data_IF_348606544601
#
_entry.id   IF_348606544601
#
_cell.length_a   1.000
_cell.length_b   1.000
_cell.length_c   1.000
_cell.angle_alpha   90.00
_cell.angle_beta   90.00
_cell.angle_gamma   90.00
#
_symmetry.space_group_name_H-M   'P 1'
#
loop_
_entity.id
_entity.type
_entity.pdbx_description
1 polymer ?
#
# COMPACT_ATOMS: atom_id res chain seq x y z
N UNK A 1 26.04 15.18 -32.11
CA UNK A 1 25.69 13.63 -32.00
C UNK A 1 27.08 13.06 -31.48
N UNK A 2 26.33 13.02 -30.02
CA UNK A 2 27.64 12.25 -29.35
C UNK A 2 26.72 11.14 -28.38
N UNK A 3 26.97 9.87 -28.56
CA UNK A 3 26.09 9.10 -27.79
C UNK A 3 26.79 8.87 -26.30
N UNK A 4 26.43 9.21 -25.54
CA UNK A 4 26.67 8.60 -24.11
C UNK A 4 26.43 7.03 -23.81
N UNK A 5 27.53 6.74 -22.79
CA UNK A 5 27.52 5.23 -23.00
C UNK A 5 25.71 4.92 -22.19
N UNK A 6 24.78 4.39 -23.05
CA UNK A 6 23.42 3.49 -22.37
C UNK A 6 24.18 2.66 -21.76
N UNK A 7 23.94 3.04 -20.03
CA UNK A 7 23.98 1.82 -19.41
C UNK A 7 22.71 1.02 -19.64
N UNK A 8 22.96 -0.39 -20.14
CA UNK A 8 21.55 -0.87 -20.10
C UNK A 8 21.28 -1.43 -19.22
N UNK A 9 19.91 -0.51 -18.30
CA UNK A 9 20.03 -1.10 -16.77
C UNK A 9 19.20 -2.46 -17.17
N UNK A 10 18.18 -3.32 -18.20
CA UNK A 10 18.09 -4.13 -18.51
C UNK A 10 18.65 -5.02 -18.75
N UNK A 11 19.76 -5.48 -19.18
CA UNK A 11 21.12 -6.19 -19.34
C UNK A 11 21.63 -6.57 -17.88
N UNK A 12 21.92 -5.70 -17.06
CA UNK A 12 22.73 -5.71 -15.57
C UNK A 12 21.51 -5.96 -14.32
N UNK A 13 20.03 -5.77 -14.92
CA UNK A 13 19.53 -6.62 -13.99
C UNK A 13 19.43 -7.81 -14.52
N UNK A 14 19.41 -8.05 -15.66
CA UNK A 14 18.93 -9.28 -16.01
C UNK A 14 20.48 -10.55 -16.02
N UNK A 15 20.91 -10.02 -15.35
CA UNK A 15 22.23 -10.78 -14.71
C UNK A 15 22.43 -10.88 -13.16
N UNK A 16 21.79 -9.99 -12.53
CA UNK A 16 21.27 -9.48 -11.08
C UNK A 16 20.89 -11.22 -10.50
N UNK A 17 21.83 -11.66 -9.80
CA UNK A 17 21.37 -13.42 -9.46
C UNK A 17 20.22 -12.55 -7.95
N UNK A 18 19.24 -13.46 -7.46
CA UNK A 18 18.18 -13.41 -6.57
C UNK A 18 19.20 -13.61 -5.61
N UNK A 19 19.50 -12.64 -4.78
CA UNK A 19 20.27 -12.27 -3.70
C UNK A 19 18.57 -12.24 -2.02
N UNK A 20 19.84 -13.35 -1.14
CA UNK A 20 18.72 -12.98 -0.30
C UNK A 20 18.13 -11.93 0.51
N UNK A 21 18.43 -10.74 0.03
CA UNK A 21 17.95 -9.67 0.51
C UNK A 21 15.97 -9.69 -0.71
N UNK A 22 16.61 -10.27 -2.15
CA UNK A 22 15.26 -9.88 -3.07
C UNK A 22 13.90 -11.08 -2.87
N UNK A 23 14.21 -12.03 -1.68
CA UNK A 23 13.44 -13.25 -1.24
C UNK A 23 12.76 -12.77 -0.26
N UNK A 24 13.63 -11.80 0.81
CA UNK A 24 13.30 -11.70 1.49
C UNK A 24 11.98 -10.25 1.72
N UNK A 25 12.37 -9.30 0.38
CA UNK A 25 11.59 -8.48 0.21
C UNK A 25 10.17 -8.81 -0.08
N UNK A 26 10.47 -10.37 -1.19
CA UNK A 26 9.64 -10.91 -1.68
C UNK A 26 8.36 -10.97 -0.91
N UNK A 27 8.82 -12.17 0.05
CA UNK A 27 8.38 -12.47 1.63
C UNK A 27 7.42 -10.96 1.87
N UNK A 28 8.04 -10.07 2.19
CA UNK A 28 7.49 -9.18 3.19
C UNK A 28 6.45 -8.36 2.00
N UNK A 29 6.97 -8.25 0.93
CA UNK A 29 5.29 -7.75 0.15
C UNK A 29 4.48 -8.71 -0.44
N UNK A 30 5.00 -9.92 -0.51
CA UNK A 30 3.46 -10.50 -0.36
C UNK A 30 3.02 -10.95 0.73
N UNK A 31 3.70 -10.55 2.15
CA UNK A 31 2.90 -10.51 3.55
C UNK A 31 1.94 -9.15 3.55
N UNK A 32 2.44 -8.42 3.24
CA UNK A 32 1.88 -7.04 3.10
C UNK A 32 0.35 -6.69 2.57
N UNK A 33 1.03 -7.50 1.07
CA UNK A 33 -0.23 -7.52 0.47
C UNK A 33 -1.65 -8.57 0.91
N UNK A 34 -1.12 -9.40 1.58
CA UNK A 34 -2.04 -10.58 2.25
C UNK A 34 -3.00 -9.93 2.99
N UNK A 35 -2.38 -9.03 4.26
CA UNK A 35 -3.05 -8.43 4.95
C UNK A 35 -3.47 -7.24 4.31
N UNK A 36 -3.19 -6.83 3.21
CA UNK A 36 -4.14 -5.22 2.66
C UNK A 36 -5.48 -6.14 2.16
N UNK A 37 -5.01 -7.10 1.60
CA UNK A 37 -6.21 -7.15 1.29
C UNK A 37 -7.31 -8.49 1.98
N UNK A 38 -6.51 -8.90 3.22
CA UNK A 38 -7.65 -9.18 4.58
C UNK A 38 -8.79 -8.04 4.98
N UNK A 39 -7.80 -6.67 5.50
CA UNK A 39 -8.50 -5.64 5.90
C UNK A 39 -8.74 -4.88 4.94
N UNK A 40 -9.25 -4.72 3.54
CA UNK A 40 -10.40 -4.70 2.28
C UNK A 40 -11.37 -5.59 2.22
N UNK A 41 -11.24 -6.95 2.31
CA UNK A 41 -12.38 -7.86 2.65
C UNK A 41 -13.38 -8.01 3.59
N UNK A 42 -12.55 -7.51 5.03
CA UNK A 42 -13.19 -7.99 6.07
C UNK A 42 -14.38 -7.25 6.10
N UNK A 43 -14.88 -5.71 6.00
CA UNK A 43 -15.76 -5.23 6.20
C UNK A 43 -17.14 -5.22 4.94
N UNK A 44 -17.06 -6.60 3.93
CA UNK A 44 -17.90 -7.26 3.42
C UNK A 44 -18.35 -8.60 4.32
N UNK A 45 -17.46 -9.12 5.33
CA UNK A 45 -18.31 -10.01 5.85
C UNK A 45 -19.05 -9.89 7.25
N UNK A 46 -18.00 -8.43 7.80
CA UNK A 46 -18.56 -8.27 9.22
C UNK A 46 -20.19 -7.73 8.48
N UNK A 47 -20.56 -7.24 7.64
CA UNK A 47 -21.92 -6.26 7.42
C UNK A 47 -23.00 -7.07 7.65
N UNK A 48 -22.77 -8.30 6.86
CA UNK A 48 -24.15 -9.30 7.65
C UNK A 48 -24.48 -9.24 9.05
N UNK A 49 -23.20 -9.41 9.95
CA UNK A 49 -23.62 -9.52 11.39
C UNK A 49 -23.69 -8.10 11.84
N UNK A 50 -23.41 -7.13 11.43
CA UNK A 50 -23.76 -5.78 11.93
C UNK A 50 -24.99 -4.76 11.18
N UNK A 51 -25.68 -5.63 10.10
CA UNK A 51 -27.01 -4.69 9.45
C UNK A 51 -27.95 -4.91 10.51
N UNK A 52 -28.39 -6.29 11.06
CA UNK A 52 -29.31 -6.10 12.56
C UNK A 52 -29.17 -5.36 13.56
N UNK A 53 -28.31 -5.18 14.24
CA UNK A 53 -28.17 -4.36 15.56
C UNK A 53 -27.98 -2.95 14.83
N UNK A 54 -27.55 -2.32 14.38
CA UNK A 54 -28.02 -1.60 13.38
C UNK A 54 -29.15 -0.44 12.86
N UNK A 55 -29.77 -1.33 12.50
CA UNK A 55 -30.86 -1.41 11.74
C UNK A 55 -30.58 -1.03 9.83
N UNK A 56 -29.61 -1.21 9.39
CA UNK A 56 -29.00 -0.80 8.87
C UNK A 56 -30.03 -1.57 7.28
N UNK A 57 -30.32 -0.46 6.17
CA UNK A 57 -30.70 -0.99 4.69
C UNK A 57 -29.83 -1.57 4.21
N UNK A 58 -29.98 -2.74 3.71
CA UNK A 58 -29.00 -3.36 2.30
C UNK A 58 -28.37 -2.03 1.51
N UNK A 59 -29.07 -1.18 1.15
CA UNK A 59 -28.34 0.07 0.20
C UNK A 59 -27.76 0.90 1.56
N UNK A 60 -27.76 1.22 2.77
CA UNK A 60 -27.22 1.55 3.68
C UNK A 60 -25.35 0.90 3.90
N UNK A 61 -25.56 -0.51 3.61
CA UNK A 61 -24.74 -1.49 3.84
C UNK A 61 -23.41 -1.14 2.99
N UNK A 62 -24.01 -1.27 1.51
CA UNK A 62 -23.44 -1.14 0.23
C UNK A 62 -22.73 -0.02 0.67
N UNK A 63 -23.46 1.18 0.59
CA UNK A 63 -22.86 2.92 0.78
C UNK A 63 -21.62 2.79 1.59
N UNK A 64 -22.02 2.25 2.72
CA UNK A 64 -20.43 2.01 4.05
C UNK A 64 -19.54 1.38 3.24
N UNK A 65 -19.59 0.37 2.79
CA UNK A 65 -18.70 -0.20 1.96
C UNK A 65 -18.24 0.11 0.71
N UNK A 66 -18.85 0.94 0.15
CA UNK A 66 -18.41 2.05 -0.92
C UNK A 66 -17.83 3.28 -0.85
N UNK A 67 -17.97 3.70 0.50
CA UNK A 67 -17.54 5.03 0.88
C UNK A 67 -16.13 4.72 1.56
N UNK A 68 -15.87 3.04 2.20
CA UNK A 68 -14.36 2.74 2.40
C UNK A 68 -13.56 2.72 0.88
N UNK A 69 -14.23 2.01 0.14
CA UNK A 69 -13.24 1.67 -1.96
C UNK A 69 -13.16 3.07 -2.40
N UNK A 70 -14.29 4.41 -1.90
CA UNK A 70 -13.49 5.35 -2.52
C UNK A 70 -12.43 5.89 -1.41
N UNK A 71 -12.43 5.80 -0.32
CA UNK A 71 -11.28 7.10 0.67
C UNK A 71 -10.02 5.65 0.60
N UNK A 72 -10.41 4.76 -0.11
CA UNK A 72 -8.91 4.28 -0.35
C UNK A 72 -8.30 4.51 -1.70
N UNK A 73 -8.88 5.16 -2.67
CA UNK A 73 -9.05 5.61 -3.86
C UNK A 73 -8.07 6.22 -3.81
N UNK A 74 -8.33 7.79 -3.14
CA UNK A 74 -8.42 8.82 -2.85
C UNK A 74 -7.17 8.85 -1.84
N UNK A 75 -6.62 8.13 -1.34
CA UNK A 75 -5.57 7.94 -0.31
C UNK A 75 -5.11 7.17 -0.93
N UNK A 76 -4.72 6.32 -2.22
CA UNK A 76 -3.79 6.14 -2.78
C UNK A 76 -3.22 6.84 -3.79
N UNK A 77 -3.94 7.55 -4.22
CA UNK A 77 -3.57 8.58 -5.22
C UNK A 77 -3.06 9.89 -4.41
N UNK A 78 -3.71 10.25 -3.37
CA UNK A 78 -2.75 11.40 -2.80
C UNK A 78 -1.21 10.46 -1.86
N UNK A 79 -0.97 9.83 -1.65
CA UNK A 79 -0.04 9.33 -0.83
C UNK A 79 0.69 8.46 -1.86
N UNK A 80 0.27 8.18 -2.87
CA UNK A 80 1.12 8.21 -4.17
C UNK A 80 2.45 9.31 -4.87
N UNK A 81 1.14 10.39 -4.80
CA UNK A 81 1.76 11.38 -5.30
C UNK A 81 2.53 12.57 -4.52
N UNK A 82 2.76 12.11 -2.98
CA UNK A 82 3.53 12.50 -2.19
C UNK A 82 4.46 11.91 -1.74
N UNK A 83 4.51 10.35 -1.94
CA UNK A 83 5.64 9.84 -2.25
C UNK A 83 6.58 9.93 -3.05
N UNK A 84 6.07 9.87 -4.57
CA UNK A 84 6.70 10.14 -5.77
C UNK A 84 7.50 11.88 -5.52
N UNK A 85 6.42 12.85 -4.73
CA UNK A 85 7.32 14.28 -4.29
C UNK A 85 8.26 14.55 -3.46
N UNK A 86 8.05 13.48 -2.18
CA UNK A 86 9.35 13.90 -1.40
C UNK A 86 10.77 12.92 -1.74
N UNK A 87 10.60 11.65 -3.01
CA UNK A 87 11.48 11.10 -2.31
C UNK A 87 12.02 10.17 -1.51
N UNK A 88 12.30 8.88 -2.04
CA UNK A 88 12.30 7.90 -1.05
C UNK A 88 12.45 8.29 0.39
N UNK A 89 13.78 8.90 0.48
CA UNK A 89 14.57 9.18 1.48
C UNK A 89 13.50 10.53 2.46
N UNK A 90 12.95 11.38 2.18
CA UNK A 90 12.18 12.09 2.98
C UNK A 90 10.40 11.12 3.60
N UNK A 91 10.16 10.36 3.09
CA UNK A 91 8.97 9.80 3.26
C UNK A 91 9.39 8.55 4.67
N UNK A 92 11.02 7.89 4.40
CA UNK A 92 11.33 7.27 5.29
C UNK A 92 11.41 7.99 7.10
N UNK A 93 12.16 8.89 6.46
CA UNK A 93 12.67 9.68 7.64
C UNK A 93 11.26 10.62 8.19
N UNK A 94 10.50 10.93 7.65
CA UNK A 94 8.86 10.94 8.42
C UNK A 94 8.61 9.94 9.10
N UNK A 95 8.26 9.00 8.80
CA UNK A 95 8.15 7.82 8.83
C UNK A 95 8.46 7.16 10.44
N UNK A 96 9.99 7.43 10.57
CA UNK A 96 10.40 7.38 11.49
C UNK A 96 10.46 8.29 12.64
N UNK A 97 10.40 9.62 11.84
CA UNK A 97 9.78 10.59 13.43
C UNK A 97 8.66 10.56 13.83
N UNK A 98 7.47 10.05 13.31
CA UNK A 98 6.41 10.03 13.69
C UNK A 98 6.26 8.96 14.62
N UNK A 99 6.97 7.78 14.06
CA UNK A 99 6.87 6.40 15.13
C UNK A 99 8.22 6.83 16.85
N UNK A 100 8.96 7.46 16.62
CA UNK A 100 9.77 8.24 17.72
C UNK A 100 8.94 8.65 18.66
N UNK A 101 8.14 9.65 17.94
CA UNK A 101 7.21 10.88 18.49
C UNK A 101 6.06 9.97 19.82
N UNK A 102 5.84 9.02 18.91
CA UNK A 102 4.83 8.06 19.90
C UNK A 102 5.31 7.54 21.06
N UNK A 103 6.14 7.41 21.49
CA UNK A 103 7.02 6.27 22.35
C UNK A 103 7.43 7.55 23.54
N UNK A 104 7.15 9.44 23.46
CA UNK A 104 7.82 9.99 24.45
C UNK A 104 6.61 10.63 25.60
#
# INVERSE_FOLDING_TARGET
MSTSPDIDVHEELSGAAIGRLHIVLGILITLITLFDGYDTFNPAYVIHYVAKPWGLSPSQAGFLVSSGLVGFLFGAVGHGTVADRLGRRGTLLAGLWVSTSSHC
#
